data_IF_393614388253
#
_entry.id   IF_393614388253
#
_cell.length_a   1.000
_cell.length_b   1.000
_cell.length_c   1.000
_cell.angle_alpha   90.00
_cell.angle_beta   90.00
_cell.angle_gamma   90.00
#
_symmetry.space_group_name_H-M   'P 1'
#
loop_
_entity.id
_entity.type
_entity.pdbx_description
1 polymer ?
#
# COMPACT_ATOMS: atom_id res chain seq x y z
N UNK A 1 -66.41 5.03 -20.78
CA UNK A 1 -65.77 5.05 -19.12
C UNK A 1 -65.00 6.33 -19.43
N UNK A 2 -64.94 7.86 -18.93
CA UNK A 2 -64.01 8.78 -18.96
C UNK A 2 -62.90 9.28 -18.30
N UNK A 3 -62.12 9.36 -18.31
CA UNK A 3 -60.78 10.33 -17.73
C UNK A 3 -61.28 11.65 -16.91
N UNK A 4 -61.41 11.68 -15.82
CA UNK A 4 -61.37 12.89 -15.22
C UNK A 4 -60.38 12.80 -13.79
N UNK A 5 -58.97 13.21 -13.53
CA UNK A 5 -58.25 14.62 -13.59
C UNK A 5 -58.41 14.83 -11.82
N UNK A 6 -57.30 14.43 -10.82
CA UNK A 6 -57.24 15.23 -9.95
C UNK A 6 -55.65 16.27 -9.68
N UNK A 7 -55.78 17.30 -10.01
CA UNK A 7 -54.38 18.18 -9.67
C UNK A 7 -54.67 19.44 -8.74
N UNK A 8 -54.10 19.26 -7.48
CA UNK A 8 -54.08 20.19 -6.56
C UNK A 8 -53.15 19.92 -5.34
N UNK A 9 -52.30 20.63 -4.98
CA UNK A 9 -52.13 22.14 -5.99
C UNK A 9 -50.44 22.25 -4.96
N UNK A 10 -49.48 23.81 -5.51
CA UNK A 10 -48.50 24.10 -4.46
C UNK A 10 -49.10 25.07 -3.85
N UNK A 11 -48.42 25.39 -3.10
CA UNK A 11 -48.58 26.83 -2.11
C UNK A 11 -46.74 26.76 -1.62
N UNK A 12 -46.06 27.65 -2.09
CA UNK A 12 -45.84 29.43 -1.55
C UNK A 12 -45.21 29.13 -0.16
N UNK A 13 -44.07 29.06 -0.23
CA UNK A 13 -43.23 30.50 -0.02
C UNK A 13 -43.68 31.34 0.87
N UNK A 14 -42.20 32.31 1.31
CA UNK A 14 -41.91 33.35 2.11
C UNK A 14 -41.68 32.99 3.92
N UNK A 15 -40.57 33.64 4.49
CA UNK A 15 -39.59 34.06 4.31
C UNK A 15 -38.08 33.77 5.49
N UNK A 16 -36.79 33.68 4.82
CA UNK A 16 -35.88 33.90 5.70
C UNK A 16 -36.16 35.36 6.68
N UNK A 17 -36.20 35.39 7.72
CA UNK A 17 -35.93 36.23 8.70
C UNK A 17 -34.48 36.52 8.80
N UNK A 18 -33.96 38.24 8.28
CA UNK A 18 -32.87 38.85 7.96
C UNK A 18 -32.82 39.96 8.70
N UNK A 19 -32.30 40.22 10.23
CA UNK A 19 -31.84 41.26 11.09
C UNK A 19 -30.90 42.06 11.12
N UNK A 20 -30.09 42.97 10.22
CA UNK A 20 -29.16 43.81 10.43
C UNK A 20 -28.56 43.91 11.14
N UNK A 21 -27.02 44.20 10.21
CA UNK A 21 -25.90 44.14 10.40
C UNK A 21 -25.66 46.48 11.37
N UNK A 22 -25.49 46.72 12.55
CA UNK A 22 -24.88 47.44 13.29
C UNK A 22 -24.20 47.43 14.29
N UNK A 23 -23.04 47.83 14.72
CA UNK A 23 -22.16 49.31 13.89
C UNK A 23 -21.05 49.32 14.77
N UNK A 24 -19.97 50.45 14.21
CA UNK A 24 -18.99 50.93 15.36
C UNK A 24 -17.65 51.04 14.72
N UNK A 25 -17.07 52.00 13.89
CA UNK A 25 -15.49 52.00 14.10
C UNK A 25 -15.34 53.07 15.04
N UNK A 26 -13.76 52.76 15.79
CA UNK A 26 -13.03 53.84 16.59
C UNK A 26 -11.91 53.24 16.58
N UNK A 27 -11.44 54.86 16.07
CA UNK A 27 -10.55 54.87 16.15
C UNK A 27 -9.45 54.86 17.13
N UNK A 28 -7.99 54.68 17.56
CA UNK A 28 -6.90 54.60 18.40
C UNK A 28 -5.81 55.09 17.32
N UNK A 29 -5.48 56.27 17.11
CA UNK A 29 -4.50 57.13 16.37
C UNK A 29 -3.10 57.37 17.80
N UNK A 30 -2.26 56.50 17.48
CA UNK A 30 -1.15 57.50 17.66
C UNK A 30 -0.22 56.96 16.56
N UNK A 31 0.07 57.96 15.52
CA UNK A 31 1.43 57.89 15.04
C UNK A 31 2.65 58.62 15.50
N UNK A 32 3.86 57.73 14.86
CA UNK A 32 5.51 58.38 14.71
C UNK A 32 6.26 58.35 15.73
N UNK A 33 7.64 57.58 14.96
CA UNK A 33 8.22 58.15 14.82
C UNK A 33 9.52 56.64 14.58
N UNK A 34 10.10 57.15 13.17
CA UNK A 34 11.16 56.13 12.93
C UNK A 34 12.31 56.11 14.28
N UNK A 35 12.74 54.48 13.91
CA UNK A 35 14.37 54.35 14.13
C UNK A 35 14.38 53.24 13.51
N UNK A 36 15.46 53.05 12.79
CA UNK A 36 15.75 51.59 12.13
C UNK A 36 16.89 51.69 12.91
N UNK A 37 16.88 50.38 13.55
CA UNK A 37 17.92 49.51 13.70
C UNK A 37 17.25 48.10 14.34
N UNK A 38 18.24 47.12 13.05
CA UNK A 38 18.39 45.52 13.77
C UNK A 38 17.75 44.89 13.20
N UNK A 39 17.84 44.06 12.22
CA UNK A 39 17.96 42.48 11.57
C UNK A 39 18.47 41.87 12.60
N UNK A 40 18.14 41.18 13.74
CA UNK A 40 18.81 39.81 14.16
C UNK A 40 17.39 38.61 14.51
N UNK A 41 17.35 37.91 14.41
CA UNK A 41 16.77 36.14 14.53
C UNK A 41 18.64 35.50 14.30
N UNK A 42 18.68 34.77 15.38
CA UNK A 42 18.46 33.65 15.12
C UNK A 42 19.36 32.90 16.54
N UNK A 43 19.21 31.69 16.74
CA UNK A 43 19.69 31.11 17.80
C UNK A 43 18.79 30.30 18.92
N UNK A 44 18.35 29.68 18.31
CA UNK A 44 18.48 27.61 18.92
C UNK A 44 19.50 27.50 20.02
N UNK A 45 18.22 27.49 20.43
CA UNK A 45 18.13 26.42 21.75
C UNK A 45 18.47 25.16 21.40
N UNK A 46 19.42 24.44 21.40
CA UNK A 46 19.33 22.63 20.81
C UNK A 46 20.29 22.62 22.20
N UNK A 47 19.78 21.47 23.20
CA UNK A 47 20.19 21.01 24.04
C UNK A 47 20.76 19.17 23.64
N UNK A 48 21.83 19.27 23.55
CA UNK A 48 22.34 18.31 22.86
C UNK A 48 23.14 17.54 24.01
N UNK A 49 23.40 16.25 24.20
CA UNK A 49 24.57 15.40 24.20
C UNK A 49 23.70 14.34 23.51
N UNK A 50 24.03 14.53 22.07
CA UNK A 50 23.78 13.32 20.94
C UNK A 50 25.17 13.19 20.31
N UNK A 51 26.22 13.00 20.94
CA UNK A 51 27.55 12.44 20.56
C UNK A 51 27.83 11.47 20.72
N UNK A 52 27.38 10.72 21.26
CA UNK A 52 27.84 9.49 21.27
C UNK A 52 27.63 8.44 19.92
N UNK A 53 25.83 9.19 19.73
CA UNK A 53 25.36 8.09 18.55
C UNK A 53 25.47 8.57 17.12
N UNK A 54 26.43 10.01 17.01
CA UNK A 54 27.02 10.80 15.68
C UNK A 54 28.17 9.31 15.09
N UNK A 55 28.49 9.36 16.44
CA UNK A 55 30.00 8.60 15.84
C UNK A 55 29.79 7.19 16.09
N UNK A 56 28.53 6.66 16.41
CA UNK A 56 28.67 5.39 16.65
C UNK A 56 27.75 4.70 14.40
N UNK A 57 27.14 5.69 14.16
CA UNK A 57 26.31 5.96 12.82
C UNK A 57 27.52 5.85 11.83
N UNK A 58 28.81 6.47 11.84
CA UNK A 58 30.00 7.10 11.03
C UNK A 58 30.49 6.03 11.05
N UNK A 59 31.21 4.86 11.99
CA UNK A 59 31.79 3.99 12.25
C UNK A 59 31.48 2.80 11.26
N UNK A 60 30.35 2.60 11.37
CA UNK A 60 29.37 1.00 11.19
C UNK A 60 28.93 2.15 9.15
N UNK A 61 29.25 3.23 8.95
CA UNK A 61 29.47 3.24 7.32
C UNK A 61 30.42 3.13 7.00
N UNK A 62 31.84 2.97 7.06
CA UNK A 62 32.52 3.33 6.81
C UNK A 62 33.03 1.43 6.32
N UNK A 63 32.95 0.94 7.18
CA UNK A 63 33.02 -0.85 7.22
C UNK A 63 32.57 -1.16 5.76
N UNK A 64 31.09 -0.90 5.48
CA UNK A 64 30.12 -1.70 4.41
C UNK A 64 30.59 -1.49 3.29
N UNK A 65 31.66 -0.25 3.05
CA UNK A 65 31.98 -0.29 1.24
C UNK A 65 32.89 -1.01 0.95
N UNK A 66 33.97 -1.36 1.14
CA UNK A 66 34.88 -2.53 0.73
C UNK A 66 34.67 -4.38 0.62
N UNK A 67 33.53 -4.46 1.33
CA UNK A 67 32.98 -5.83 0.28
C UNK A 67 31.91 -5.51 0.15
N UNK A 68 31.86 -5.49 -1.32
CA UNK A 68 31.91 -6.94 -2.30
C UNK A 68 31.75 -6.71 -3.36
N UNK A 69 32.90 -6.04 -4.34
CA UNK A 69 32.55 -5.82 -5.18
C UNK A 69 33.31 -7.14 -5.92
N UNK A 70 32.60 -8.41 -6.24
CA UNK A 70 33.02 -9.39 -6.98
C UNK A 70 32.46 -9.03 -8.36
N UNK A 71 33.53 -9.11 -8.87
CA UNK A 71 33.53 -8.75 -10.40
C UNK A 71 32.98 -10.29 -10.82
N UNK A 72 33.02 -11.04 -11.51
CA UNK A 72 31.99 -12.21 -12.27
C UNK A 72 33.18 -11.73 -13.29
N UNK A 73 34.44 -12.91 -13.64
CA UNK A 73 35.06 -12.61 -14.54
C UNK A 73 34.57 -13.88 -15.51
N UNK A 74 33.59 -13.78 -15.99
CA UNK A 74 33.27 -14.93 -17.29
C UNK A 74 34.73 -14.84 -17.92
N UNK A 75 35.73 -15.65 -17.92
CA UNK A 75 36.91 -16.72 -18.86
C UNK A 75 36.16 -16.83 -19.85
N UNK A 76 36.29 -16.06 -21.23
CA UNK A 76 35.63 -16.82 -22.40
C UNK A 76 36.78 -16.33 -22.95
N UNK A 77 37.66 -17.81 -22.90
CA UNK A 77 38.74 -17.96 -23.63
C UNK A 77 38.56 -19.76 -24.22
N UNK A 78 38.08 -19.84 -25.41
CA UNK A 78 37.57 -20.75 -25.97
C UNK A 78 39.21 -21.35 -26.65
N UNK A 79 38.61 -22.86 -27.03
CA UNK A 79 39.81 -24.05 -27.28
C UNK A 79 39.20 -25.70 -27.26
N UNK A 80 38.96 -26.15 -28.00
CA UNK A 80 38.45 -27.64 -27.67
C UNK A 80 39.89 -28.13 -28.66
N UNK A 81 39.49 -29.85 -29.02
CA UNK A 81 39.09 -30.83 -27.90
C UNK A 81 40.54 -32.27 -27.96
N UNK A 82 40.36 -32.59 -26.95
CA UNK A 82 40.62 -33.85 -26.93
C UNK A 82 39.92 -35.29 -25.74
N UNK A 83 39.37 -36.22 -26.47
CA UNK A 83 38.67 -37.50 -26.15
C UNK A 83 39.90 -38.42 -26.66
N UNK A 84 40.16 -39.33 -25.72
CA UNK A 84 39.02 -40.51 -25.58
C UNK A 84 38.66 -41.14 -24.33
N UNK A 85 37.60 -41.44 -23.81
CA UNK A 85 37.37 -43.03 -23.05
C UNK A 85 37.36 -42.98 -22.01
N UNK A 86 36.80 -42.12 -20.51
CA UNK A 86 36.35 -43.67 -19.98
C UNK A 86 34.54 -43.14 -19.41
N UNK A 87 33.79 -44.37 -19.96
CA UNK A 87 32.25 -44.53 -19.96
C UNK A 87 32.05 -44.30 -17.97
N UNK A 88 31.56 -43.07 -17.61
CA UNK A 88 30.63 -43.24 -16.57
C UNK A 88 29.53 -42.47 -16.75
N UNK A 89 28.31 -42.82 -17.77
CA UNK A 89 26.80 -42.43 -17.68
C UNK A 89 26.69 -42.77 -16.03
N UNK A 90 26.43 -41.31 -15.81
CA UNK A 90 25.26 -40.99 -15.32
C UNK A 90 25.52 -39.51 -14.44
N UNK A 91 25.00 -38.66 -15.57
CA UNK A 91 25.52 -37.10 -15.10
C UNK A 91 24.68 -36.37 -15.96
N UNK A 92 23.13 -36.96 -16.25
CA UNK A 92 22.71 -36.10 -17.21
C UNK A 92 21.30 -35.07 -16.64
N UNK A 93 22.52 -33.95 -16.43
CA UNK A 93 21.43 -32.99 -15.59
C UNK A 93 20.23 -32.67 -16.79
N UNK A 94 19.87 -33.60 -17.04
CA UNK A 94 18.61 -33.38 -17.57
C UNK A 94 18.34 -31.71 -17.15
N UNK A 95 18.37 -30.86 -18.61
CA UNK A 95 17.65 -29.62 -18.52
C UNK A 95 16.84 -29.09 -17.41
N UNK A 96 17.06 -28.50 -16.78
CA UNK A 96 16.29 -27.77 -15.61
C UNK A 96 15.28 -26.29 -16.32
N UNK A 97 14.45 -27.24 -17.02
CA UNK A 97 13.26 -26.17 -17.75
C UNK A 97 13.12 -24.77 -17.35
N UNK A 98 13.21 -23.71 -17.84
CA UNK A 98 12.70 -22.46 -17.02
C UNK A 98 11.67 -22.57 -16.01
N UNK A 99 12.06 -22.88 -14.69
CA UNK A 99 10.60 -22.80 -13.79
C UNK A 99 9.81 -23.14 -12.91
N UNK A 100 10.01 -24.53 -12.70
CA UNK A 100 9.20 -25.03 -11.36
C UNK A 100 10.24 -24.58 -9.91
N UNK A 101 9.83 -23.24 -10.06
CA UNK A 101 9.87 -22.53 -8.56
C UNK A 101 9.00 -22.19 -8.04
N UNK A 102 8.71 -23.20 -6.96
CA UNK A 102 7.45 -23.50 -5.57
C UNK A 102 6.82 -22.78 -6.15
N UNK A 103 5.51 -23.50 -6.77
CA UNK A 103 3.66 -23.09 -6.36
C UNK A 103 3.89 -21.65 -6.36
N UNK A 104 4.06 -20.68 -7.42
CA UNK A 104 3.70 -19.61 -7.78
C UNK A 104 2.78 -19.68 -8.76
N UNK A 105 1.03 -19.99 -7.89
CA UNK A 105 -0.12 -20.48 -8.80
C UNK A 105 -0.12 -19.51 -9.80
N UNK A 106 -0.92 -20.21 -10.92
CA UNK A 106 -0.47 -20.29 -12.13
C UNK A 106 -1.39 -18.71 -12.92
N UNK A 107 -0.63 -18.43 -13.89
CA UNK A 107 -0.93 -16.84 -13.83
C UNK A 107 -2.07 -16.50 -14.07
N UNK A 108 -3.14 -15.75 -13.23
CA UNK A 108 -4.19 -15.29 -13.68
C UNK A 108 -4.47 -14.56 -14.59
N UNK A 109 -5.77 -14.82 -15.20
CA UNK A 109 -5.88 -14.00 -16.70
C UNK A 109 -6.31 -12.61 -16.10
N UNK A 110 -6.53 -12.42 -15.16
CA UNK A 110 -6.40 -10.40 -14.25
C UNK A 110 -5.59 -10.27 -14.62
N UNK A 111 -4.12 -10.82 -14.37
CA UNK A 111 -2.76 -10.54 -13.66
C UNK A 111 -2.54 -9.96 -12.85
N UNK A 112 -3.53 -10.15 -11.51
CA UNK A 112 -3.83 -9.66 -9.97
C UNK A 112 -2.69 -10.38 -9.14
N UNK A 113 -2.12 -9.94 -8.27
CA UNK A 113 -1.53 -10.62 -7.48
C UNK A 113 -1.73 -9.99 -6.09
N UNK A 114 -1.74 -10.98 -4.70
CA UNK A 114 -1.87 -10.21 -3.26
C UNK A 114 -0.88 -10.99 -2.48
N UNK A 115 -0.57 -9.93 -1.58
CA UNK A 115 0.62 -10.83 -0.58
C UNK A 115 0.17 -9.71 0.61
N UNK A 116 0.13 -10.92 1.51
CA UNK A 116 -0.46 -10.34 2.96
C UNK A 116 0.55 -10.39 3.97
N UNK A 117 0.97 -9.30 4.58
CA UNK A 117 1.82 -8.74 5.55
C UNK A 117 1.25 -8.52 7.21
N UNK A 118 1.86 -8.98 8.02
CA UNK A 118 1.19 -8.83 9.79
C UNK A 118 1.76 -7.35 9.70
N UNK A 119 1.64 -6.56 10.54
CA UNK A 119 1.96 -5.35 10.77
C UNK A 119 2.41 -5.52 12.50
N UNK A 120 1.09 -6.05 13.30
CA UNK A 120 1.57 -6.14 14.69
C UNK A 120 0.65 -7.02 14.76
N UNK A 121 0.67 -7.63 16.46
CA UNK A 121 0.25 -8.48 16.86
C UNK A 121 -0.18 -8.21 18.17
N UNK A 122 -1.18 -8.34 18.62
CA UNK A 122 -1.64 -8.46 20.83
C UNK A 122 -2.12 -9.60 21.51
N UNK A 123 -2.43 -9.61 22.23
CA UNK A 123 -2.93 -10.90 22.82
C UNK A 123 -4.76 -10.81 22.41
N UNK A 124 -5.54 -10.07 21.64
CA UNK A 124 -6.52 -10.28 21.43
C UNK A 124 -7.00 -9.61 19.86
N UNK A 125 -5.54 -9.50 19.34
CA UNK A 125 -5.93 -8.82 17.75
C UNK A 125 -4.78 -9.09 17.19
N UNK A 126 -4.87 -8.66 15.80
CA UNK A 126 -3.87 -8.23 15.04
C UNK A 126 -4.54 -7.24 13.81
N UNK A 127 -3.48 -6.61 13.42
CA UNK A 127 -3.45 -6.02 12.05
C UNK A 127 -2.35 -6.37 11.07
N UNK A 128 -2.58 -6.34 9.62
CA UNK A 128 -2.21 -6.52 8.60
C UNK A 128 -2.47 -5.56 7.66
N UNK A 129 -2.06 -5.95 6.59
CA UNK A 129 -1.80 -5.71 5.14
C UNK A 129 -1.91 -6.42 4.19
N UNK A 130 -3.44 -6.22 3.35
CA UNK A 130 -3.00 -7.27 1.97
C UNK A 130 -2.51 -6.30 0.81
N UNK A 131 -1.36 -6.00 0.12
CA UNK A 131 -0.63 -5.44 -0.91
C UNK A 131 -1.41 -5.86 -1.97
N UNK A 132 -2.18 -5.63 -3.43
CA UNK A 132 -2.66 -5.59 -4.82
C UNK A 132 -2.25 -5.24 -5.48
N UNK A 133 -1.35 -6.19 -6.25
CA UNK A 133 -0.33 -5.43 -7.16
C UNK A 133 -0.98 -6.19 -8.59
N UNK A 134 -1.25 -5.16 -10.01
CA UNK A 134 -1.12 -5.55 -11.23
C UNK A 134 0.17 -6.28 -11.93
N UNK A 135 0.36 -7.18 -12.10
CA UNK A 135 1.69 -7.99 -12.59
C UNK A 135 0.56 -8.37 -14.24
N UNK A 136 -0.26 -8.16 -14.41
CA UNK A 136 -0.43 -8.15 -15.89
C UNK A 136 -0.19 -7.02 -16.51
N UNK A 137 -0.41 -7.04 -18.32
CA UNK A 137 -0.20 -6.24 -18.89
C UNK A 137 -1.65 -4.68 -19.21
N UNK A 138 -2.78 -5.34 -18.67
CA UNK A 138 -3.75 -4.39 -18.66
C UNK A 138 -4.34 -3.44 -17.39
N UNK A 139 -4.46 -2.65 -17.58
CA UNK A 139 -5.08 -2.10 -16.64
C UNK A 139 -6.38 -2.89 -15.74
N UNK A 140 -6.71 -2.75 -14.57
CA UNK A 140 -7.65 -2.97 -14.08
C UNK A 140 -8.72 -2.45 -13.74
N UNK A 141 -10.30 -1.86 -13.67
CA UNK A 141 -10.47 -0.60 -13.59
C UNK A 141 -11.11 -0.49 -11.95
N UNK A 142 -11.61 -1.56 -11.32
CA UNK A 142 -11.60 -2.21 -10.51
C UNK A 142 -11.55 -3.66 -10.17
N UNK A 143 -11.30 -3.74 -8.75
CA UNK A 143 -10.49 -5.21 -7.76
C UNK A 143 -11.86 -5.74 -6.40
N UNK A 144 -11.83 -6.22 -6.23
CA UNK A 144 -12.50 -6.71 -5.19
C UNK A 144 -11.25 -7.95 -4.51
N UNK A 145 -11.56 -8.22 -3.06
CA UNK A 145 -10.92 -8.89 -2.35
C UNK A 145 -11.66 -9.33 -1.46
N UNK A 146 -11.85 -10.84 -1.45
CA UNK A 146 -12.59 -11.73 -0.40
C UNK A 146 -11.52 -12.50 0.07
N UNK A 147 -11.19 -12.79 1.75
CA UNK A 147 -11.23 -14.08 2.40
C UNK A 147 -11.50 -13.88 3.87
N UNK A 148 -11.08 -15.44 4.30
CA UNK A 148 -11.52 -15.88 5.68
C UNK A 148 -9.60 -16.25 6.04
N UNK A 149 -10.14 -15.72 7.24
CA UNK A 149 -8.76 -16.17 8.57
C UNK A 149 -9.16 -16.74 9.43
N UNK A 150 -8.49 -18.33 9.51
CA UNK A 150 -9.06 -19.12 10.64
C UNK A 150 -9.26 -18.47 12.15
N UNK A 151 -10.09 -18.51 12.68
CA UNK A 151 -10.30 -18.38 14.59
C UNK A 151 -10.02 -16.83 14.63
N UNK A 152 -10.33 -15.93 13.39
CA UNK A 152 -10.47 -14.34 13.25
C UNK A 152 -11.52 -13.63 12.82
N UNK A 153 -11.80 -12.71 12.96
CA UNK A 153 -12.56 -11.77 12.23
C UNK A 153 -12.53 -10.26 12.12
N UNK A 154 -12.48 -9.92 10.98
CA UNK A 154 -11.90 -8.76 11.12
C UNK A 154 -13.02 -7.68 11.36
N UNK A 155 -12.56 -6.84 11.92
CA UNK A 155 -13.64 -5.64 12.62
C UNK A 155 -13.19 -4.21 11.79
N UNK A 156 -11.97 -3.75 11.49
CA UNK A 156 -12.33 -2.47 10.60
C UNK A 156 -11.37 -2.83 9.55
N UNK A 157 -11.70 -1.51 8.44
CA UNK A 157 -10.44 -1.74 7.02
C UNK A 157 -10.21 -0.40 6.51
N UNK A 158 -9.19 -0.19 5.95
CA UNK A 158 -8.37 1.39 5.88
C UNK A 158 -7.74 1.45 4.30
N UNK A 159 -8.58 1.80 3.19
CA UNK A 159 -7.56 2.21 1.92
C UNK A 159 -8.91 1.19 0.90
N UNK A 160 -9.77 0.75 1.55
CA UNK A 160 -10.68 0.48 0.31
C UNK A 160 -12.21 0.91 1.02
N UNK A 161 -13.04 0.46 0.25
CA UNK A 161 -14.32 0.26 0.33
C UNK A 161 -14.64 -1.23 1.12
N UNK A 162 -15.07 -1.17 1.94
CA UNK A 162 -15.93 -2.20 2.94
C UNK A 162 -17.05 -2.76 2.18
N UNK A 163 -16.82 -4.06 1.55
CA UNK A 163 -18.38 -4.68 1.35
C UNK A 163 -19.01 -5.82 2.71
N UNK A 164 -17.93 -6.41 3.22
CA UNK A 164 -18.18 -7.40 4.70
C UNK A 164 -16.89 -7.14 5.05
N UNK A 165 -17.52 -7.36 6.59
CA UNK A 165 -16.57 -7.77 7.63
C UNK A 165 -17.20 -8.59 9.21
N UNK A 166 -16.50 -9.17 9.75
CA UNK A 166 -16.75 -10.70 10.49
C UNK A 166 -15.54 -11.62 9.98
N UNK A 167 -15.85 -12.69 9.96
CA UNK A 167 -15.30 -13.73 9.22
C UNK A 167 -15.18 -13.76 8.07
N UNK A 168 -15.80 -13.30 7.08
CA UNK A 168 -15.37 -13.08 5.50
C UNK A 168 -15.07 -11.74 5.26
N UNK A 169 -13.94 -11.19 5.52
CA UNK A 169 -13.22 -9.94 5.28
C UNK A 169 -13.60 -9.46 3.40
N UNK A 170 -14.78 -9.11 2.85
CA UNK A 170 -14.82 -8.60 1.47
C UNK A 170 -14.46 -7.13 1.08
N UNK A 171 -13.58 -6.85 0.54
CA UNK A 171 -13.41 -4.73 0.22
C UNK A 171 -13.19 -5.07 -1.29
N UNK A 172 -13.55 -3.87 -2.15
CA UNK A 172 -13.80 -3.41 -3.17
C UNK A 172 -12.64 -2.19 -3.66
N UNK A 173 -12.22 -1.64 -4.36
CA UNK A 173 -11.74 -0.32 -4.74
C UNK A 173 -12.73 0.64 -4.36
N UNK A 174 -11.95 1.55 -4.06
CA UNK A 174 -13.11 2.89 -3.92
C UNK A 174 -13.79 3.57 -5.10
N UNK A 175 -14.94 4.10 -4.65
CA UNK A 175 -15.89 4.75 -6.00
C UNK A 175 -14.84 5.74 -6.41
N UNK A 176 -14.70 6.07 -7.51
CA UNK A 176 -13.98 7.07 -8.73
C UNK A 176 -12.40 7.12 -8.15
N UNK A 177 -11.69 5.49 -7.45
CA UNK A 177 -10.83 5.51 -7.80
C UNK A 177 -10.02 5.18 -9.21
N UNK A 178 -8.88 5.70 -9.32
CA UNK A 178 -7.81 5.15 -10.60
C UNK A 178 -8.09 3.87 -11.31
N UNK A 179 -8.17 3.09 -12.47
CA UNK A 179 -7.80 1.93 -12.65
C UNK A 179 -6.35 1.32 -11.89
N UNK A 180 -6.31 -0.12 -11.44
CA UNK A 180 -4.82 0.26 -11.26
C UNK A 180 -4.01 -0.67 -12.41
N UNK A 181 -3.15 0.73 -13.06
CA UNK A 181 -2.63 -0.15 -13.83
C UNK A 181 -1.64 -1.19 -13.79
N UNK A 182 -0.94 -1.79 -15.29
CA UNK A 182 -0.10 -2.31 -14.93
C UNK A 182 1.35 -2.16 -14.37
N UNK A 183 2.07 -2.92 -13.54
CA UNK A 183 2.81 -2.83 -12.01
C UNK A 183 3.20 -2.12 -11.31
N UNK A 184 1.52 -1.06 -11.08
CA UNK A 184 0.85 -0.56 -9.85
C UNK A 184 0.47 -1.68 -8.82
N UNK A 185 0.46 -0.81 -7.93
CA UNK A 185 -0.08 -1.50 -6.37
C UNK A 185 -1.31 -0.80 -5.48
N UNK A 186 -1.80 -1.27 -4.61
CA UNK A 186 -2.40 -0.68 -3.49
C UNK A 186 -2.81 -1.31 -2.17
N UNK A 187 -2.39 -0.25 -1.32
CA UNK A 187 -2.01 -0.98 0.25
C UNK A 187 -3.53 -1.26 0.95
N UNK A 188 -4.04 -2.47 1.54
CA UNK A 188 -5.20 -2.03 2.17
C UNK A 188 -4.75 -2.24 3.89
N UNK A 189 -5.60 -2.02 4.64
CA UNK A 189 -4.97 -2.11 6.10
C UNK A 189 -5.83 -2.71 6.58
N UNK A 190 -6.02 -3.74 7.56
CA UNK A 190 -7.25 -4.37 7.99
C UNK A 190 -6.58 -4.86 9.46
N UNK A 191 -7.79 -4.27 10.67
CA UNK A 191 -7.69 -4.82 11.95
C UNK A 191 -8.77 -6.11 12.38
N UNK A 192 -7.97 -7.10 13.06
CA UNK A 192 -9.07 -8.14 12.88
C UNK A 192 -8.89 -8.36 14.33
N UNK A 193 -9.94 -9.25 15.32
CA UNK A 193 -10.00 -9.92 16.30
C UNK A 193 -9.50 -11.42 16.21
N UNK A 194 -8.95 -11.88 17.01
CA UNK A 194 -8.29 -13.39 17.26
C UNK A 194 -7.53 -13.59 17.15
N UNK A 195 -7.40 -15.30 16.62
CA UNK A 195 -5.60 -15.75 15.98
C UNK A 195 -5.18 -15.18 15.23
N UNK A 196 -3.70 -14.29 15.61
CA UNK A 196 -3.06 -14.10 14.27
C UNK A 196 -2.89 -15.14 13.07
N UNK A 197 -2.90 -15.14 12.10
CA UNK A 197 -2.78 -16.23 11.12
C UNK A 197 -2.85 -15.71 9.46
N UNK A 198 -2.15 -16.29 8.52
CA UNK A 198 -3.10 -16.60 7.22
C UNK A 198 -4.18 -16.74 6.62
N UNK A 199 -4.45 -16.27 5.42
CA UNK A 199 -6.14 -16.49 4.81
C UNK A 199 -6.02 -18.10 5.14
N UNK A 200 -6.95 -18.76 4.69
CA UNK A 200 -7.30 -20.38 4.74
C UNK A 200 -7.79 -20.06 3.21
N UNK A 201 -8.46 -19.14 3.05
CA UNK A 201 -9.40 -18.76 1.34
C UNK A 201 -9.23 -17.31 1.07
N UNK A 202 -8.81 -17.07 -0.25
CA UNK A 202 -8.94 -15.98 -0.90
C UNK A 202 -9.00 -16.09 -2.08
N UNK A 203 -10.43 -14.93 -2.20
CA UNK A 203 -10.49 -14.42 -4.01
C UNK A 203 -10.20 -13.57 -4.28
N UNK A 204 -9.81 -13.04 -5.50
CA UNK A 204 -9.59 -11.66 -5.89
C UNK A 204 -10.40 -11.73 -7.17
N UNK A 205 -11.48 -11.18 -7.61
CA UNK A 205 -12.28 -10.98 -8.74
C UNK A 205 -13.18 -11.88 -8.66
N UNK A 206 -13.62 -12.92 -7.69
CA UNK A 206 -13.91 -13.99 -7.85
C UNK A 206 -13.25 -15.19 -8.01
N UNK A 207 -12.11 -15.51 -8.91
CA UNK A 207 -10.60 -16.15 -9.19
C UNK A 207 -10.07 -16.36 -7.22
N UNK A 208 -9.53 -17.76 -7.48
CA UNK A 208 -8.24 -18.21 -6.54
C UNK A 208 -7.25 -16.92 -6.60
N UNK A 209 -7.06 -16.58 -5.23
CA UNK A 209 -5.64 -15.12 -5.46
C UNK A 209 -4.42 -16.36 -5.71
N UNK A 210 -3.51 -15.55 -6.55
CA UNK A 210 -2.23 -15.83 -6.13
C UNK A 210 -1.35 -14.99 -6.06
N UNK A 211 -1.09 -15.59 -4.48
CA UNK A 211 -0.24 -14.93 -3.77
C UNK A 211 1.16 -14.79 -3.80
N UNK A 212 1.81 -14.06 -3.51
CA UNK A 212 3.33 -13.41 -3.42
C UNK A 212 4.06 -13.23 -2.67
#
# INVERSE_FOLDING_TARGET
MGRHTRLEAAEDEVAPDGTGPSGGPSAGRSGGRADGRSRSRPLSKIPMPLLPIVALVMAVGVVSYAMSTQQISLNFAGGAPQEPETEVREGQVSQRGPGDRASRGAPRADGLVVAFRMVSRSSDGFRFTATIANRGPRSVPAWQLAFRIPDASILSVSGATVVRTGELGWVRSRTGAPALAPGRSVKVTFLARGTAGGPSSCKMNGLPCTRV
#
